data_IF_976138214521
#
_entry.id   IF_976138214521
#
_cell.length_a   1.000
_cell.length_b   1.000
_cell.length_c   1.000
_cell.angle_alpha   90.00
_cell.angle_beta   90.00
_cell.angle_gamma   90.00
#
_symmetry.space_group_name_H-M   'P 1'
#
loop_
_entity.id
_entity.type
_entity.pdbx_description
1 polymer ?
#
# COMPACT_ATOMS: atom_id res chain seq x y z
N UNK A 1 -10.64 -8.43 11.57
CA UNK A 1 -9.66 -7.58 12.48
C UNK A 1 -9.05 -7.30 11.26
N UNK A 2 -8.17 -6.13 12.00
CA UNK A 2 -6.56 -5.23 10.86
C UNK A 2 -5.85 -6.00 10.66
N UNK A 3 -5.29 -6.20 9.66
CA UNK A 3 -3.86 -7.27 8.99
C UNK A 3 -2.92 -6.30 8.99
N UNK A 4 -2.07 -6.14 9.12
CA UNK A 4 -0.49 -5.67 8.49
C UNK A 4 -0.36 -6.44 7.60
N UNK A 5 -0.54 -6.63 6.52
CA UNK A 5 0.19 -6.97 4.84
C UNK A 5 1.73 -6.77 4.65
N UNK A 6 2.59 -8.19 4.84
CA UNK A 6 3.75 -8.23 4.19
C UNK A 6 4.24 -7.83 2.97
N UNK A 7 4.79 -6.80 2.60
CA UNK A 7 4.92 -6.46 1.15
C UNK A 7 6.28 -7.16 0.57
N UNK A 8 6.50 -8.04 -0.61
CA UNK A 8 7.35 -8.90 -0.89
C UNK A 8 7.20 -7.96 -2.36
N UNK A 9 8.93 -7.53 -2.86
CA UNK A 9 9.13 -7.31 -4.05
C UNK A 9 10.45 -8.42 -4.18
N UNK A 10 10.15 -8.94 -5.10
CA UNK A 10 11.61 -10.30 -5.77
C UNK A 10 11.16 -11.34 -4.05
N UNK A 11 11.89 -11.71 -3.87
CA UNK A 11 12.72 -12.53 -2.48
C UNK A 11 12.12 -11.83 -1.31
N UNK A 12 12.42 -10.41 -1.32
CA UNK A 12 12.16 -9.54 0.35
C UNK A 12 10.97 -9.57 0.22
N UNK A 13 10.92 -9.23 1.83
CA UNK A 13 10.09 -8.18 2.75
C UNK A 13 10.08 -6.75 2.65
N UNK A 14 10.41 -5.80 1.63
CA UNK A 14 9.91 -4.97 1.06
C UNK A 14 9.65 -3.51 2.23
N UNK A 15 8.63 -4.30 2.63
CA UNK A 15 7.96 -3.17 3.52
C UNK A 15 6.32 -3.80 4.19
N UNK A 16 5.51 -2.67 5.12
CA UNK A 16 4.38 -3.16 5.47
C UNK A 16 3.00 -2.82 5.07
N UNK A 17 2.12 -3.32 5.29
CA UNK A 17 0.71 -2.44 4.57
C UNK A 17 -0.43 -2.45 5.06
N UNK A 18 -1.20 -1.76 6.34
CA UNK A 18 -2.34 -1.97 6.99
C UNK A 18 -4.03 -1.63 5.97
N UNK A 19 -4.28 -2.35 5.10
CA UNK A 19 -5.18 -2.57 4.33
C UNK A 19 -6.48 -3.18 5.23
N UNK A 20 -7.69 -1.57 4.30
CA UNK A 20 -9.02 -1.81 4.64
C UNK A 20 -10.17 -1.94 3.30
N UNK A 21 -10.55 -2.97 3.05
CA UNK A 21 -11.65 -3.15 2.04
C UNK A 21 -12.83 -1.97 2.95
N UNK A 22 -13.14 -0.98 2.12
CA UNK A 22 -14.25 -0.20 2.65
C UNK A 22 -15.28 -0.02 1.57
N UNK A 23 -15.61 -0.89 1.35
CA UNK A 23 -17.24 -1.78 0.80
C UNK A 23 -18.22 -0.52 0.43
N UNK A 24 -18.24 0.37 1.53
CA UNK A 24 -19.32 1.18 1.52
C UNK A 24 -18.79 2.41 0.31
N UNK A 25 -17.67 2.67 0.35
CA UNK A 25 -17.27 3.90 0.06
C UNK A 25 -16.76 3.48 -1.27
N UNK A 26 -16.71 2.45 -1.74
CA UNK A 26 -15.92 1.37 -3.07
C UNK A 26 -14.59 1.64 -2.53
N UNK A 27 -13.46 1.87 -1.61
CA UNK A 27 -12.14 1.93 -1.83
C UNK A 27 -11.56 1.11 -0.56
N UNK A 28 -10.38 0.81 -1.36
CA UNK A 28 -9.41 0.00 -0.47
C UNK A 28 -8.40 1.36 0.15
N UNK A 29 -8.51 1.60 1.83
CA UNK A 29 -8.04 2.12 2.72
C UNK A 29 -6.99 1.27 2.74
N UNK A 30 -5.77 2.21 2.90
CA UNK A 30 -4.53 1.96 3.04
C UNK A 30 -4.15 3.16 4.38
N UNK A 31 -4.36 2.32 5.65
CA UNK A 31 -4.05 3.13 7.35
C UNK A 31 -3.03 3.33 7.56
N UNK A 32 -2.05 2.28 7.08
CA UNK A 32 -0.38 2.75 7.16
C UNK A 32 0.61 1.47 6.48
N UNK A 33 1.43 2.28 6.20
CA UNK A 33 2.71 1.92 5.24
C UNK A 33 3.88 2.25 5.68
N UNK A 34 4.33 1.04 5.74
CA UNK A 34 5.90 0.82 6.16
C UNK A 34 7.03 0.31 5.03
N UNK A 35 8.19 1.31 4.69
CA UNK A 35 9.61 0.18 3.92
C UNK A 35 10.23 -0.31 5.28
N UNK A 36 10.72 -1.82 4.90
CA UNK A 36 11.66 -1.83 6.05
C UNK A 36 13.45 -1.09 5.65
N UNK A 37 14.13 -1.42 6.36
CA UNK A 37 15.38 -0.74 6.86
C UNK A 37 16.02 -1.15 5.40
N UNK A 38 17.15 -0.42 5.04
CA UNK A 38 17.59 -0.84 3.59
C UNK A 38 17.11 -0.74 2.62
N UNK A 39 15.97 -0.33 2.45
CA UNK A 39 15.25 -0.21 0.81
C UNK A 39 15.55 1.12 0.50
N UNK A 40 15.03 0.94 -0.86
CA UNK A 40 14.70 2.29 -1.81
C UNK A 40 13.46 2.62 -1.21
N UNK A 41 12.60 4.15 -0.65
CA UNK A 41 11.65 4.70 -0.84
C UNK A 41 10.86 4.74 -1.96
N UNK A 42 11.41 5.21 -2.60
CA UNK A 42 11.17 5.49 -3.76
C UNK A 42 10.37 4.22 -5.13
N UNK A 43 11.22 3.76 -5.30
CA UNK A 43 11.00 2.27 -5.48
C UNK A 43 10.14 1.02 -4.75
N UNK A 44 10.09 1.14 -3.91
CA UNK A 44 9.02 0.16 -2.90
C UNK A 44 7.75 1.03 -3.11
N UNK A 45 7.90 2.23 -2.97
CA UNK A 45 6.60 3.24 -2.91
C UNK A 45 5.97 2.71 -4.76
N UNK A 46 7.14 2.80 -5.63
CA UNK A 46 6.25 2.73 -7.02
C UNK A 46 5.91 1.35 -7.47
N UNK A 47 6.49 0.65 -6.82
CA UNK A 47 5.92 -1.33 -6.65
C UNK A 47 4.58 -1.35 -6.13
N UNK A 48 4.58 -0.55 -4.90
CA UNK A 48 3.85 -1.04 -4.07
C UNK A 48 2.11 -0.21 -4.66
N UNK A 49 1.90 1.27 -5.24
CA UNK A 49 1.36 2.00 -5.58
C UNK A 49 0.80 0.62 -6.87
N UNK A 50 1.09 0.10 -7.40
CA UNK A 50 0.63 -0.66 -8.69
C UNK A 50 0.15 -1.80 -8.33
N UNK A 51 0.55 -2.46 -7.37
CA UNK A 51 -0.09 -3.40 -6.71
C UNK A 51 -1.54 -3.53 -5.83
N UNK A 52 -1.16 -1.95 -4.87
CA UNK A 52 -2.78 -1.71 -4.50
C UNK A 52 -3.78 -1.37 -5.29
N UNK A 53 -3.72 -1.05 -6.84
CA UNK A 53 -4.22 -0.84 -7.65
C UNK A 53 -4.73 -2.25 -8.45
N UNK A 54 -4.14 -3.31 -8.38
CA UNK A 54 -4.40 -5.12 -8.82
C UNK A 54 -5.32 -5.31 -7.56
N UNK A 55 -4.97 -4.67 -6.51
CA UNK A 55 -5.66 -5.51 -5.15
C UNK A 55 -7.17 -4.75 -5.79
N UNK A 56 -6.69 -3.48 -5.47
CA UNK A 56 -8.46 -2.81 -5.46
C UNK A 56 -8.93 -3.15 -6.67
N UNK A 57 -8.49 -3.73 -7.49
CA UNK A 57 -9.51 -4.19 -9.00
C UNK A 57 -9.90 -5.73 -8.81
N UNK A 58 -8.73 -6.36 -7.94
CA UNK A 58 -9.10 -8.42 -7.96
C UNK A 58 -10.10 -7.75 -6.98
N UNK A 59 -10.05 -7.09 -5.82
CA UNK A 59 -11.36 -7.04 -4.37
C UNK A 59 -12.57 -6.51 -5.52
N UNK A 60 -12.84 -6.17 -6.47
CA UNK A 60 -13.97 -5.20 -6.88
C UNK A 60 -14.18 -3.73 -6.31
N UNK A 61 -12.94 -2.98 -6.23
CA UNK A 61 -13.16 -1.69 -5.34
C UNK A 61 -12.56 -0.37 -6.37
N UNK A 62 -13.39 0.41 -6.43
CA UNK A 62 -12.92 1.38 -7.40
C UNK A 62 -11.98 2.28 -7.37
N UNK A 63 -11.11 2.36 -6.12
CA UNK A 63 -9.89 3.47 -5.81
C UNK A 63 -9.28 2.82 -4.67
N UNK A 64 -8.24 3.38 -4.76
CA UNK A 64 -7.30 2.97 -3.31
C UNK A 64 -7.12 4.80 -2.76
N UNK A 65 -6.79 4.98 -1.36
CA UNK A 65 -7.16 6.09 -0.63
C UNK A 65 -6.13 6.02 0.59
N UNK A 66 -4.86 6.88 0.29
CA UNK A 66 -3.77 6.49 1.24
C UNK A 66 -3.23 7.26 2.64
N UNK A 67 -3.69 6.51 3.84
CA UNK A 67 -3.87 7.86 4.60
C UNK A 67 -2.47 8.13 5.45
N UNK A 68 -2.07 8.73 6.50
CA UNK A 68 -0.58 9.84 6.93
C UNK A 68 -0.01 8.47 7.35
N UNK A 69 -0.26 7.89 7.86
CA UNK A 69 0.54 6.93 8.86
C UNK A 69 2.12 5.83 8.37
N UNK A 70 2.70 5.88 8.84
CA UNK A 70 3.99 4.88 8.42
C UNK A 70 5.18 5.38 7.77
N UNK A 71 6.32 5.31 7.51
CA UNK A 71 6.94 5.78 7.10
C UNK A 71 7.51 6.32 5.25
N UNK A 72 6.69 5.34 4.72
CA UNK A 72 6.67 5.37 3.34
C UNK A 72 5.30 5.74 2.94
N UNK A 73 4.32 6.52 3.84
CA UNK A 73 3.01 6.91 3.49
C UNK A 73 3.36 8.88 2.84
N UNK A 74 4.45 9.22 2.61
CA UNK A 74 5.05 10.45 1.92
C UNK A 74 5.05 10.02 0.59
N UNK A 75 6.21 9.00 0.34
CA UNK A 75 6.41 8.29 -1.00
C UNK A 75 5.72 7.78 -1.84
N UNK A 76 4.99 6.90 -1.17
CA UNK A 76 3.77 6.43 -1.98
C UNK A 76 2.57 7.37 -2.45
N UNK A 77 2.59 8.22 -1.66
CA UNK A 77 1.29 9.46 -2.15
C UNK A 77 1.86 9.79 -3.23
N UNK A 78 3.24 10.24 -3.46
CA UNK A 78 3.53 10.87 -4.38
C UNK A 78 3.50 9.95 -6.09
N UNK A 79 4.05 8.68 -5.92
CA UNK A 79 3.89 7.62 -6.53
C UNK A 79 2.58 7.46 -7.11
N UNK A 80 1.68 7.58 -5.91
CA UNK A 80 0.27 7.31 -6.92
C UNK A 80 -0.43 8.11 -8.04
N UNK A 81 -0.58 7.50 -9.10
CA UNK A 81 -1.25 8.67 -10.07
C UNK A 81 -2.48 8.90 -10.19
#
# INVERSE_FOLDING_TARGET
GYYVFPFVLGNDIVGRVDLKADRKNNVLLVRGTHVEEGHDESKVAAALSDELDEMARWLGLSSVRVGPRGNLARALRRARR
#
